data_IF_740492324553
#
_entry.id   IF_740492324553
#
_cell.length_a   1.000
_cell.length_b   1.000
_cell.length_c   1.000
_cell.angle_alpha   90.00
_cell.angle_beta   90.00
_cell.angle_gamma   90.00
#
_symmetry.space_group_name_H-M   'P 1'
#
loop_
_entity.id
_entity.type
_entity.pdbx_description
1 polymer ?
#
# COMPACT_ATOMS: atom_id res chain seq x y z
N UNK A 1 -8.94 8.22 8.16
CA UNK A 1 -8.06 8.72 7.20
C UNK A 1 -7.09 8.04 6.67
N UNK A 2 -6.89 7.59 5.48
CA UNK A 2 -5.71 7.19 5.04
C UNK A 2 -4.89 8.10 5.28
N UNK A 3 -3.41 7.69 5.71
CA UNK A 3 -2.41 8.58 5.74
C UNK A 3 -0.67 7.87 4.73
N UNK A 4 0.15 8.74 4.00
CA UNK A 4 1.17 8.17 3.05
C UNK A 4 1.59 7.11 3.86
N UNK A 5 2.00 6.22 2.91
CA UNK A 5 2.88 5.26 3.73
C UNK A 5 1.61 4.20 3.87
N UNK A 6 0.19 4.42 3.73
CA UNK A 6 -0.24 3.07 4.04
C UNK A 6 -1.00 2.72 2.47
N UNK A 7 -1.59 1.33 2.96
CA UNK A 7 -1.99 0.66 1.90
C UNK A 7 -4.00 0.57 2.03
N UNK A 8 -4.59 1.26 0.84
CA UNK A 8 -6.18 1.16 1.10
C UNK A 8 -6.43 -0.19 0.05
N UNK A 9 -7.80 -0.44 0.40
CA UNK A 9 -8.04 -1.58 -0.36
C UNK A 9 -9.58 -1.11 -0.63
N UNK A 10 -10.36 -1.44 -1.23
CA UNK A 10 -11.48 -1.06 -2.70
C UNK A 10 -12.52 -1.66 -2.40
N UNK A 11 -13.77 -1.85 -2.77
CA UNK A 11 -14.90 -2.32 -2.34
C UNK A 11 -14.47 -3.51 -3.45
N UNK A 12 -13.66 -3.74 -4.59
CA UNK A 12 -13.43 -4.22 -5.84
C UNK A 12 -12.34 -5.48 -5.10
N UNK A 13 -11.72 -5.52 -3.87
CA UNK A 13 -10.39 -5.97 -3.10
C UNK A 13 -9.16 -5.26 -3.79
N UNK A 14 -9.24 -4.76 -4.65
CA UNK A 14 -7.93 -4.02 -5.10
C UNK A 14 -7.08 -3.24 -4.22
N UNK A 15 -5.77 -3.40 -4.23
CA UNK A 15 -5.09 -3.09 -3.49
C UNK A 15 -3.98 -1.16 -3.74
N UNK A 16 -3.75 -0.41 -2.96
CA UNK A 16 -3.64 0.96 -3.38
C UNK A 16 -2.66 1.19 -2.07
N UNK A 17 -1.32 1.91 -2.62
CA UNK A 17 -0.56 2.29 -1.55
C UNK A 17 -0.76 4.01 -1.73
N UNK A 18 -1.02 4.80 -0.55
CA UNK A 18 -1.53 5.91 -0.41
C UNK A 18 -0.38 6.86 -0.60
N UNK A 19 -0.30 7.93 -1.24
CA UNK A 19 0.69 9.03 -1.86
C UNK A 19 0.54 10.02 -1.19
N UNK A 20 -1.21 10.35 -0.72
CA UNK A 20 -1.80 11.54 -0.19
C UNK A 20 -3.25 11.64 -0.37
N UNK A 21 -3.63 13.08 0.12
CA UNK A 21 -5.11 13.51 -0.17
C UNK A 21 -5.29 14.50 -1.39
N UNK A 22 -6.52 14.57 -1.74
CA UNK A 22 -7.14 15.52 -2.85
C UNK A 22 -7.74 16.12 -1.96
N UNK A 23 -7.54 17.82 -1.98
CA UNK A 23 -8.18 18.90 -1.16
C UNK A 23 -9.34 19.47 -2.36
N UNK A 24 -10.75 19.40 -2.07
CA UNK A 24 -11.34 18.64 -0.34
C UNK A 24 -10.76 17.50 -0.16
N UNK A 25 -10.83 16.93 1.12
CA UNK A 25 -10.55 15.30 1.28
C UNK A 25 -11.53 14.33 1.03
N UNK A 26 -11.91 13.76 -0.18
CA UNK A 26 -13.22 13.39 -0.49
C UNK A 26 -12.56 12.25 -1.45
N UNK A 27 -11.18 12.16 -1.68
CA UNK A 27 -10.64 10.88 -2.24
C UNK A 27 -8.91 10.88 -1.64
N UNK A 28 -8.46 9.96 -1.93
CA UNK A 28 -6.84 9.53 -1.35
C UNK A 28 -6.33 9.41 -2.93
N UNK A 29 -4.57 10.16 -3.20
CA UNK A 29 -4.34 9.98 -4.37
C UNK A 29 -3.15 8.09 -3.64
N UNK A 30 -3.88 7.36 -4.53
CA UNK A 30 -3.20 6.18 -4.33
C UNK A 30 -2.31 5.26 -4.93
N UNK A 31 -1.06 5.09 -5.34
CA UNK A 31 -0.56 4.07 -6.49
C UNK A 31 -0.96 2.87 -6.55
N UNK A 32 -2.08 2.49 -7.87
CA UNK A 32 -2.54 1.18 -7.68
C UNK A 32 -0.97 0.08 -7.53
N UNK A 33 -1.30 -1.21 -6.73
CA UNK A 33 -0.27 -1.72 -6.15
C UNK A 33 -0.57 -3.55 -7.16
N UNK A 34 -1.57 -4.06 -6.71
CA UNK A 34 -2.55 -5.23 -6.79
C UNK A 34 -4.16 -5.39 -6.82
N UNK A 35 -4.28 -5.87 -8.63
CA UNK A 35 -5.42 -6.36 -8.38
C UNK A 35 -6.18 -7.56 -8.11
N UNK A 36 -7.65 -7.54 -8.24
CA UNK A 36 -8.28 -8.85 -7.05
C UNK A 36 -8.72 -9.54 -8.68
N UNK A 37 -7.94 -11.10 -9.21
CA UNK A 37 -8.43 -11.44 -10.22
C UNK A 37 -8.57 -12.92 -9.52
N UNK A 38 -10.34 -13.68 -10.27
CA UNK A 38 -10.33 -15.29 -9.80
C UNK A 38 -9.78 -15.21 -8.40
N UNK A 39 -10.18 -15.11 -7.46
CA UNK A 39 -9.91 -15.36 -6.30
C UNK A 39 -8.20 -15.15 -5.36
N UNK A 40 -7.38 -14.07 -6.49
CA UNK A 40 -5.85 -14.34 -6.36
C UNK A 40 -5.65 -12.72 -6.55
N UNK A 41 -4.65 -12.69 -6.00
CA UNK A 41 -3.78 -11.18 -6.21
C UNK A 41 -3.04 -10.78 -7.23
N UNK A 42 -2.89 -10.23 -8.11
CA UNK A 42 -1.89 -9.96 -8.92
C UNK A 42 -1.45 -8.68 -8.98
N UNK A 43 -0.14 -8.82 -9.04
CA UNK A 43 0.63 -7.52 -8.92
C UNK A 43 0.86 -6.93 -10.21
N UNK A 44 0.34 -5.22 -9.96
CA UNK A 44 0.54 -4.38 -11.09
C UNK A 44 1.95 -4.37 -11.71
N UNK A 45 2.29 -4.06 -13.25
CA UNK A 45 3.48 -4.01 -13.44
C UNK A 45 3.89 -2.13 -13.60
N UNK A 46 2.64 -2.10 -14.30
CA UNK A 46 2.74 -0.62 -14.32
C UNK A 46 1.56 0.21 -14.32
N UNK A 47 1.29 1.82 -13.95
CA UNK A 47 0.05 2.30 -14.50
C UNK A 47 -0.56 2.23 -15.75
N UNK A 48 -0.47 2.18 -16.26
CA UNK A 48 -1.06 2.12 -17.72
C UNK A 48 -2.38 0.72 -18.16
N UNK A 49 -1.91 0.22 -17.30
CA UNK A 49 -2.82 -1.63 -16.99
C UNK A 49 -4.15 -0.84 -16.27
N UNK A 50 -3.44 0.23 -15.36
CA UNK A 50 -4.61 0.45 -14.29
C UNK A 50 -5.45 2.03 -15.17
N UNK A 51 -4.78 2.73 -15.88
CA UNK A 51 -5.89 3.41 -16.98
C UNK A 51 -6.94 2.71 -17.20
N UNK A 52 -6.78 1.47 -18.01
CA UNK A 52 -7.22 0.57 -18.68
C UNK A 52 -8.77 0.40 -18.01
N UNK A 53 -8.19 -0.34 -16.62
CA UNK A 53 -8.93 -1.45 -15.90
C UNK A 53 -9.95 -0.51 -15.03
N UNK A 54 -9.48 0.69 -14.52
CA UNK A 54 -9.95 1.67 -13.41
C UNK A 54 -9.68 2.97 -13.39
N UNK A 55 -10.74 3.38 -14.81
CA UNK A 55 -10.48 4.58 -15.63
C UNK A 55 -12.02 5.82 -14.79
N UNK A 56 -12.01 4.56 -14.22
CA UNK A 56 -13.37 5.86 -13.03
C UNK A 56 -12.27 6.59 -11.68
N UNK A 57 -10.76 5.84 -11.45
CA UNK A 57 -10.50 6.18 -10.47
C UNK A 57 -9.35 7.21 -10.94
N UNK A 58 -9.63 7.56 -11.70
CA UNK A 58 -8.65 8.53 -12.63
C UNK A 58 -9.13 9.93 -12.42
N UNK A 59 -8.32 11.21 -12.01
CA UNK A 59 -8.28 12.04 -11.67
C UNK A 59 -7.58 13.28 -12.47
N UNK A 60 -8.26 14.29 -12.62
CA UNK A 60 -7.02 15.31 -13.92
C UNK A 60 -6.84 16.10 -12.47
N UNK A 61 -5.82 16.14 -12.33
CA UNK A 61 -5.44 17.31 -11.22
C UNK A 61 -5.03 18.59 -12.10
N UNK A 62 -5.68 19.51 -11.96
CA UNK A 62 -5.74 20.56 -12.47
C UNK A 62 -4.65 21.85 -12.09
N UNK A 63 -4.31 21.62 -10.96
CA UNK A 63 -3.10 22.14 -10.02
C UNK A 63 -1.43 21.70 -10.26
N UNK A 64 -1.58 20.07 -10.75
CA UNK A 64 -0.43 19.97 -11.87
C UNK A 64 -0.61 19.76 -13.36
N UNK A 65 -0.98 20.79 -13.91
CA UNK A 65 -1.24 20.87 -15.74
C UNK A 65 -2.25 19.62 -15.88
N UNK A 66 -2.74 19.42 -15.51
CA UNK A 66 -3.89 18.42 -16.02
C UNK A 66 -3.40 16.99 -16.13
N UNK A 67 -2.56 16.75 -15.38
CA UNK A 67 -1.57 15.30 -14.73
C UNK A 67 -2.96 14.39 -14.35
N UNK A 68 -3.44 13.09 -14.72
CA UNK A 68 -3.98 12.28 -14.64
C UNK A 68 -3.18 11.38 -13.62
N UNK A 69 -4.17 11.88 -12.19
CA UNK A 69 -3.37 10.35 -11.10
C UNK A 69 -4.21 9.95 -10.43
N UNK A 70 -4.05 8.23 -10.07
CA UNK A 70 -4.83 7.60 -9.15
C UNK A 70 -5.46 8.15 -8.40
N UNK A 71 -7.07 8.37 -7.93
CA UNK A 71 -7.54 8.95 -6.85
C UNK A 71 -8.81 7.97 -6.61
N UNK A 72 -8.43 7.75 -5.47
CA UNK A 72 -9.70 6.26 -4.96
C UNK A 72 -10.55 7.34 -3.55
N UNK A 73 -11.72 7.42 -4.61
CA UNK A 73 -13.08 7.82 -3.34
C UNK A 73 -13.01 7.16 -2.51
N UNK A 74 -12.88 7.92 -0.96
CA UNK A 74 -13.02 7.41 0.67
C UNK A 74 -14.43 6.59 0.66
N UNK A 75 -15.16 6.72 0.14
CA UNK A 75 -16.32 6.12 0.18
C UNK A 75 -16.21 4.44 -0.52
N UNK A 76 -15.21 4.20 -1.35
CA UNK A 76 -15.18 3.09 -1.80
C UNK A 76 -13.89 2.35 -1.35
N UNK A 77 -13.32 3.04 0.33
CA UNK A 77 -12.33 2.29 0.62
C UNK A 77 -13.05 1.33 2.02
N UNK A 78 -12.31 -0.06 2.00
CA UNK A 78 -13.17 -0.99 2.90
C UNK A 78 -12.06 -1.05 3.74
N UNK A 79 -11.00 -1.11 3.59
CA UNK A 79 -10.25 -1.74 4.93
C UNK A 79 -9.23 -0.57 4.14
N UNK A 80 -8.01 -0.37 5.74
CA UNK A 80 -6.80 0.69 5.69
C UNK A 80 -5.78 -0.72 6.49
N UNK A 81 -4.89 -0.70 5.83
CA UNK A 81 -3.80 -1.62 5.98
C UNK A 81 -2.65 -0.14 6.32
N UNK A 82 -2.28 -0.32 7.68
CA UNK A 82 -1.17 0.56 8.36
C UNK A 82 -0.08 -0.36 8.48
N UNK A 83 1.40 0.60 8.26
CA UNK A 83 2.33 -0.24 8.66
C UNK A 83 2.58 -0.85 9.94
N UNK A 84 3.16 -1.75 10.18
CA UNK A 84 2.68 -2.64 11.48
C UNK A 84 4.31 -3.05 11.65
N UNK A 85 4.78 -3.91 13.08
CA UNK A 85 6.09 -4.53 13.23
C UNK A 85 5.45 -6.01 13.73
N UNK A 86 4.23 -6.53 13.66
CA UNK A 86 3.35 -7.53 13.47
C UNK A 86 2.95 -7.87 12.45
N UNK A 87 4.09 -8.72 11.29
CA UNK A 87 3.43 -9.29 9.97
C UNK A 87 3.12 -10.41 10.18
N UNK A 88 2.78 -11.39 8.99
CA UNK A 88 2.34 -12.43 9.08
C UNK A 88 3.88 -13.28 9.11
N UNK A 89 3.83 -14.44 9.90
CA UNK A 89 5.05 -15.25 10.20
C UNK A 89 4.79 -16.22 9.05
N UNK A 90 6.48 -16.46 8.62
CA UNK A 90 6.23 -17.59 7.51
C UNK A 90 7.69 -18.35 7.94
N UNK A 91 8.02 -19.20 7.01
CA UNK A 91 9.38 -19.73 6.80
C UNK A 91 10.51 -19.10 6.16
N UNK A 92 10.09 -18.08 5.64
CA UNK A 92 10.78 -17.99 4.64
C UNK A 92 12.31 -17.27 5.42
N UNK A 93 12.93 -16.84 4.47
CA UNK A 93 13.97 -16.65 5.47
C UNK A 93 14.15 -14.85 5.34
N UNK A 94 13.41 -14.44 4.68
CA UNK A 94 13.11 -12.63 4.77
C UNK A 94 12.46 -12.53 6.01
N UNK A 95 11.48 -12.71 6.63
CA UNK A 95 10.70 -12.51 7.70
C UNK A 95 11.49 -12.75 9.06
N UNK A 96 12.36 -14.12 9.06
CA UNK A 96 13.71 -14.25 9.82
C UNK A 96 14.20 -12.76 10.18
N UNK A 97 15.06 -12.29 8.75
CA UNK A 97 15.62 -11.13 8.90
C UNK A 97 15.16 -9.94 9.35
N UNK A 98 13.46 -9.89 8.56
CA UNK A 98 12.74 -8.85 9.19
C UNK A 98 12.43 -8.40 10.25
N UNK A 99 12.31 -10.03 11.10
CA UNK A 99 11.98 -9.86 12.89
C UNK A 99 13.58 -9.42 13.36
N UNK A 100 14.60 -9.75 12.78
CA UNK A 100 16.16 -9.29 13.60
C UNK A 100 15.62 -7.92 13.55
N UNK A 101 16.03 -7.31 12.38
CA UNK A 101 16.06 -6.05 12.27
C UNK A 101 14.86 -5.39 13.12
N UNK A 102 13.41 -5.84 12.80
CA UNK A 102 12.96 -4.76 14.12
C UNK A 102 13.68 -5.17 15.76
N UNK A 103 13.97 -6.10 15.82
CA UNK A 103 14.98 -6.53 17.34
C UNK A 103 15.78 -5.34 17.66
N UNK A 104 16.83 -5.66 16.50
CA UNK A 104 17.43 -4.52 16.43
C UNK A 104 17.65 -2.87 16.82
N UNK A 105 16.44 -2.95 15.95
CA UNK A 105 15.48 -0.70 15.70
C UNK A 105 15.26 -0.85 17.11
N UNK A 106 14.42 -1.30 17.67
CA UNK A 106 13.70 -1.58 18.60
C UNK A 106 14.84 -1.46 20.09
N UNK A 107 15.59 -1.89 20.28
CA UNK A 107 17.01 -1.84 21.07
C UNK A 107 17.39 -0.04 21.07
N UNK A 108 17.54 0.54 20.27
CA UNK A 108 18.13 1.95 20.27
C UNK A 108 16.80 2.88 20.05
N UNK A 109 15.87 2.74 20.10
CA UNK A 109 14.64 3.69 19.65
C UNK A 109 12.95 3.12 20.46
N UNK A 110 12.27 4.41 20.31
CA UNK A 110 11.11 3.60 21.00
C UNK A 110 10.01 3.76 19.86
N UNK A 111 10.38 2.98 19.07
CA UNK A 111 10.18 2.88 17.91
C UNK A 111 8.65 2.14 17.28
N UNK A 112 8.53 1.34 18.80
CA UNK A 112 7.00 0.91 18.84
C UNK A 112 5.56 1.64 18.77
N UNK A 113 5.71 2.65 18.93
CA UNK A 113 4.83 4.02 18.13
C UNK A 113 4.71 4.54 16.62
N UNK A 114 5.99 4.68 15.90
CA UNK A 114 5.90 5.72 15.46
C UNK A 114 6.10 4.75 13.97
N UNK A 115 6.08 3.39 14.03
CA UNK A 115 6.60 2.86 12.17
C UNK A 115 5.93 1.54 12.35
N UNK A 116 6.47 0.82 11.33
CA UNK A 116 6.32 -0.77 10.78
C UNK A 116 6.67 -1.21 9.97
N UNK A 117 6.87 -2.37 9.54
CA UNK A 117 6.84 -2.98 8.24
C UNK A 117 5.63 -2.35 7.22
N UNK A 118 5.42 -2.08 5.93
CA UNK A 118 4.95 -1.53 4.42
C UNK A 118 5.74 -2.60 4.05
N UNK A 119 4.80 -2.71 2.55
CA UNK A 119 5.05 -3.24 1.29
C UNK A 119 4.75 -4.52 1.55
N UNK A 120 5.42 -5.74 0.77
CA UNK A 120 4.94 -6.79 0.74
C UNK A 120 4.51 -7.72 1.98
N UNK A 121 5.94 -7.37 2.72
CA UNK A 121 5.61 -8.16 4.42
C UNK A 121 4.34 -7.61 5.18
N UNK A 122 3.91 -6.29 4.76
CA UNK A 122 2.71 -6.05 5.23
C UNK A 122 1.79 -6.81 4.73
N UNK A 123 1.39 -6.76 3.84
CA UNK A 123 0.03 -7.68 2.59
C UNK A 123 0.09 -8.97 2.64
N UNK A 124 1.42 -9.24 3.13
CA UNK A 124 1.75 -11.22 2.93
C UNK A 124 2.53 -11.57 1.98
N UNK A 125 2.19 -10.54 0.95
CA UNK A 125 2.82 -10.99 -0.42
C UNK A 125 4.32 -11.48 -1.21
N UNK A 126 5.39 -11.03 0.33
CA UNK A 126 6.36 -11.14 0.40
C UNK A 126 7.29 -12.58 -0.60
N UNK A 127 8.18 -12.70 -1.37
CA UNK A 127 9.13 -14.11 -1.12
C UNK A 127 10.52 -13.90 -1.05
N UNK A 128 11.22 -15.25 -1.21
CA UNK A 128 12.56 -14.84 -0.87
C UNK A 128 13.42 -13.56 -1.55
N UNK A 129 12.72 -13.30 -2.64
CA UNK A 129 13.79 -12.00 -3.54
C UNK A 129 13.15 -10.11 -2.96
N UNK A 130 12.15 -10.60 -2.13
CA UNK A 130 11.23 -9.49 -1.94
C UNK A 130 12.67 -8.36 -0.89
N UNK A 131 12.84 -7.20 -1.31
CA UNK A 131 12.98 -6.36 0.10
C UNK A 131 12.23 -5.95 1.03
N UNK A 132 13.06 -5.12 2.29
CA UNK A 132 12.64 -5.32 3.70
C UNK A 132 11.88 -3.22 3.44
N UNK A 133 10.55 -3.32 3.55
CA UNK A 133 10.68 -1.89 3.53
C UNK A 133 9.71 -1.52 5.35
N UNK A 134 10.36 -0.59 6.01
CA UNK A 134 9.58 -0.01 6.72
C UNK A 134 9.53 1.83 6.79
#
# INVERSE_FOLDING_TARGET
MPLEGYYVVDRRKDIYAVKGLIHPPSKVVAAPKYLWTDSNYVKIPNTNIFEKIRREYLHEDDENYGTTIPAIPLSEVISVKKPTWNIKKDNTKLVGVALNLYREISQYSELEEVGGFTGSLLLGFHNEESDIDI
#
